data_IF_439649093721
#
_entry.id   IF_439649093721
#
_cell.length_a   1.000
_cell.length_b   1.000
_cell.length_c   1.000
_cell.angle_alpha   90.00
_cell.angle_beta   90.00
_cell.angle_gamma   90.00
#
_symmetry.space_group_name_H-M   'P 1'
#
loop_
_entity.id
_entity.type
_entity.pdbx_description
1 polymer ?
#
# COMPACT_ATOMS: atom_id res chain seq x y z
N UNK A 1 -14.67 -31.25 -21.06
CA UNK A 1 -14.71 -30.17 -18.92
C UNK A 1 -14.33 -28.62 -19.90
N UNK A 2 -15.59 -28.28 -20.23
CA UNK A 2 -16.76 -27.93 -19.93
C UNK A 2 -16.83 -27.87 -18.16
N UNK A 3 -17.30 -26.37 -17.98
CA UNK A 3 -18.25 -25.78 -16.71
C UNK A 3 -18.02 -24.40 -16.12
N UNK A 4 -17.14 -23.47 -17.19
CA UNK A 4 -17.32 -22.19 -16.89
C UNK A 4 -18.48 -20.96 -17.75
N UNK A 5 -19.39 -22.11 -17.14
CA UNK A 5 -20.97 -21.38 -17.87
C UNK A 5 -21.18 -19.89 -17.04
N UNK A 6 -20.83 -18.89 -18.17
CA UNK A 6 -22.06 -17.72 -18.28
C UNK A 6 -22.66 -17.66 -16.80
N UNK A 7 -21.62 -16.98 -15.02
CA UNK A 7 -22.33 -16.26 -14.13
C UNK A 7 -22.86 -15.14 -14.53
N UNK A 8 -24.02 -15.18 -14.73
CA UNK A 8 -24.52 -13.76 -15.40
C UNK A 8 -24.15 -12.37 -14.73
N UNK A 9 -23.74 -11.09 -15.41
CA UNK A 9 -23.45 -9.99 -14.66
C UNK A 9 -24.07 -9.59 -13.42
N UNK A 10 -25.38 -9.93 -13.83
CA UNK A 10 -26.15 -9.45 -12.59
C UNK A 10 -25.72 -10.19 -10.83
N UNK A 11 -25.11 -11.52 -11.23
CA UNK A 11 -24.94 -12.98 -10.15
C UNK A 11 -23.66 -11.90 -9.78
N UNK A 12 -22.58 -11.55 -10.31
CA UNK A 12 -21.21 -11.33 -9.75
C UNK A 12 -21.72 -9.55 -9.35
N UNK A 13 -22.33 -9.21 -9.53
CA UNK A 13 -22.26 -7.44 -8.78
C UNK A 13 -23.56 -7.96 -8.23
N UNK A 14 -24.06 -8.41 -7.24
CA UNK A 14 -24.62 -8.97 -6.22
C UNK A 14 -23.90 -9.79 -5.76
N UNK A 15 -22.87 -10.60 -5.64
CA UNK A 15 -21.57 -10.89 -5.36
C UNK A 15 -20.91 -9.71 -4.41
N UNK A 16 -19.89 -9.04 -5.77
CA UNK A 16 -19.34 -7.50 -5.22
C UNK A 16 -20.27 -6.88 -4.12
N UNK A 17 -21.23 -6.44 -4.26
CA UNK A 17 -22.58 -5.07 -3.34
C UNK A 17 -22.07 -6.28 -2.23
N UNK A 18 -22.75 -7.17 -1.77
CA UNK A 18 -22.67 -7.92 -1.00
C UNK A 18 -21.34 -8.14 -0.09
N UNK A 19 -20.26 -8.37 -0.68
CA UNK A 19 -18.60 -8.28 -0.22
C UNK A 19 -18.25 -6.90 0.51
N UNK A 20 -18.48 -6.00 -0.48
CA UNK A 20 -18.40 -4.49 -0.26
C UNK A 20 -19.39 -4.40 1.37
N UNK A 21 -20.75 -4.34 1.01
CA UNK A 21 -21.57 -3.94 2.70
C UNK A 21 -20.77 -4.63 3.72
N UNK A 22 -20.09 -6.05 3.33
CA UNK A 22 -19.72 -7.03 4.87
C UNK A 22 -18.70 -6.12 5.02
N UNK A 23 -17.30 -5.76 4.14
CA UNK A 23 -16.33 -4.90 4.29
C UNK A 23 -16.28 -3.85 5.29
N UNK A 24 -17.49 -2.81 4.63
CA UNK A 24 -18.15 -1.85 5.34
C UNK A 24 -18.49 -1.41 6.60
N UNK A 25 -19.77 -2.71 6.80
CA UNK A 25 -19.56 -2.95 8.25
C UNK A 25 -18.88 -3.36 9.19
N UNK A 26 -17.69 -3.92 8.87
CA UNK A 26 -16.55 -4.61 9.62
C UNK A 26 -15.89 -3.43 10.22
N UNK A 27 -15.32 -2.44 8.68
CA UNK A 27 -14.70 -1.12 9.42
C UNK A 27 -15.59 0.15 9.96
N UNK A 28 -17.10 0.06 9.88
CA UNK A 28 -17.68 0.63 11.38
C UNK A 28 -17.75 0.61 12.33
N UNK A 29 -17.45 -0.58 12.67
CA UNK A 29 -17.41 -1.34 14.20
C UNK A 29 -16.37 -0.28 15.03
N UNK A 30 -14.83 0.22 14.30
CA UNK A 30 -14.30 0.66 14.49
C UNK A 30 -13.80 2.47 13.94
N UNK A 31 -14.56 2.99 12.94
CA UNK A 31 -14.55 3.91 12.42
C UNK A 31 -15.89 4.82 12.25
N UNK A 32 -16.02 5.64 12.90
CA UNK A 32 -17.84 6.15 13.35
C UNK A 32 -17.54 7.42 12.00
N UNK A 33 -18.94 7.66 11.50
CA UNK A 33 -18.95 8.74 10.62
C UNK A 33 -18.55 9.02 9.46
N UNK A 34 -17.34 8.48 8.70
CA UNK A 34 -17.11 8.01 7.36
C UNK A 34 -17.13 7.42 6.66
N UNK A 35 -18.47 7.15 6.42
CA UNK A 35 -18.89 6.13 4.95
C UNK A 35 -18.33 6.34 4.05
N UNK A 36 -18.59 7.84 3.49
CA UNK A 36 -18.38 8.14 2.35
C UNK A 36 -16.82 8.01 1.52
N UNK A 37 -15.84 8.66 2.67
CA UNK A 37 -14.38 8.61 2.60
C UNK A 37 -14.04 6.67 2.38
N UNK A 38 -14.76 5.99 3.39
CA UNK A 38 -14.78 4.52 2.86
C UNK A 38 -14.78 4.25 1.73
N UNK A 39 -15.95 4.90 1.09
CA UNK A 39 -16.52 4.64 -0.18
C UNK A 39 -15.50 4.86 -1.29
N UNK A 40 -15.32 6.05 -1.07
CA UNK A 40 -14.11 6.37 -1.95
C UNK A 40 -12.36 5.44 -1.94
N UNK A 41 -12.13 5.31 -0.94
CA UNK A 41 -10.83 4.11 -0.61
C UNK A 41 -11.19 2.47 -1.55
N UNK A 42 -12.52 1.83 -1.09
CA UNK A 42 -12.65 1.04 -1.55
C UNK A 42 -12.47 1.54 -3.20
N UNK A 43 -13.33 2.27 -3.48
CA UNK A 43 -13.33 2.74 -5.16
C UNK A 43 -11.74 2.34 -5.78
N UNK A 44 -11.06 3.37 -5.23
CA UNK A 44 -9.39 3.65 -5.25
C UNK A 44 -8.98 2.31 -5.40
N UNK A 45 -9.37 1.49 -3.95
CA UNK A 45 -8.07 -0.01 -4.26
C UNK A 45 -8.60 -0.64 -5.11
N UNK A 46 -10.50 -0.90 -5.74
CA UNK A 46 -10.97 -1.69 -6.76
C UNK A 46 -10.02 -1.69 -7.95
N UNK A 47 -10.08 -0.09 -8.21
CA UNK A 47 -9.13 0.35 -9.28
C UNK A 47 -7.86 0.55 -10.13
N UNK A 48 -6.94 -0.17 -8.53
CA UNK A 48 -5.83 -0.15 -8.09
C UNK A 48 -5.07 0.89 -8.72
N UNK A 49 -5.97 2.05 -7.98
CA UNK A 49 -5.83 3.37 -7.90
C UNK A 49 -5.03 4.07 -6.71
N UNK A 50 -4.29 5.30 -6.67
CA UNK A 50 -3.43 6.03 -5.74
C UNK A 50 -4.83 7.30 -5.34
N UNK A 51 -4.28 7.47 -3.65
CA UNK A 51 -5.27 8.55 -3.64
C UNK A 51 -4.89 9.57 -2.83
N UNK A 52 -5.34 10.75 -2.61
CA UNK A 52 -4.26 11.71 -1.90
C UNK A 52 -5.39 11.89 -0.76
N UNK A 53 -5.30 12.04 0.66
CA UNK A 53 -5.94 12.20 1.60
C UNK A 53 -6.21 13.36 2.72
N UNK A 54 -6.98 14.68 1.83
CA UNK A 54 -6.69 15.71 3.04
C UNK A 54 -7.66 16.11 3.79
N UNK A 55 -7.28 16.25 4.79
CA UNK A 55 -8.19 16.60 6.30
C UNK A 55 -7.08 16.98 7.43
N UNK A 56 -7.59 17.94 8.27
CA UNK A 56 -7.49 18.07 9.19
C UNK A 56 -6.88 17.01 10.27
N UNK A 57 -5.61 17.12 11.28
CA UNK A 57 -4.96 16.44 12.15
C UNK A 57 -5.92 16.10 13.07
N UNK A 58 -5.86 14.28 13.28
CA UNK A 58 -6.72 13.76 14.83
C UNK A 58 -8.05 13.38 13.63
N UNK A 59 -8.10 13.17 12.57
CA UNK A 59 -9.16 12.57 11.68
C UNK A 59 -9.17 11.34 11.42
N UNK A 60 -8.64 11.03 12.65
CA UNK A 60 -8.21 9.00 12.43
C UNK A 60 -7.72 8.10 10.77
N UNK A 61 -6.89 9.26 10.05
CA UNK A 61 -6.95 8.72 8.78
C UNK A 61 -6.11 7.32 8.70
N UNK A 62 -5.24 7.43 9.76
CA UNK A 62 -4.12 6.18 9.89
C UNK A 62 -4.87 4.87 10.93
N UNK A 63 -5.58 5.23 10.95
CA UNK A 63 -6.40 4.40 11.74
C UNK A 63 -7.63 3.68 11.23
N UNK A 64 -8.51 4.12 10.23
CA UNK A 64 -9.13 4.22 9.08
C UNK A 64 -8.12 3.80 7.77
N UNK A 65 -7.25 3.83 7.31
CA UNK A 65 -6.77 3.03 6.50
C UNK A 65 -5.80 1.73 7.13
N UNK A 66 -5.30 1.68 8.48
CA UNK A 66 -5.12 0.45 8.96
C UNK A 66 -5.99 -0.45 8.93
N UNK A 67 -7.14 0.16 9.74
CA UNK A 67 -8.83 -0.88 9.80
C UNK A 67 -9.25 -1.50 8.39
N UNK A 68 -9.06 -0.73 7.12
CA UNK A 68 -9.49 -1.27 6.16
C UNK A 68 -8.48 -2.27 5.47
N UNK A 69 -6.91 -1.90 5.91
CA UNK A 69 -6.45 -2.93 5.03
C UNK A 69 -6.47 -4.51 6.18
N UNK A 70 -6.37 -4.50 7.29
CA UNK A 70 -6.80 -5.46 8.16
C UNK A 70 -7.97 -6.19 8.19
N UNK A 71 -8.98 -5.62 7.31
CA UNK A 71 -10.39 -6.29 7.02
C UNK A 71 -9.96 -6.66 5.98
N UNK A 72 -8.89 -6.67 4.98
CA UNK A 72 -9.12 -7.09 3.60
C UNK A 72 -8.03 -8.28 3.55
N UNK A 73 -7.12 -8.21 4.65
CA UNK A 73 -5.94 -9.17 4.80
C UNK A 73 -4.67 -8.86 4.19
N UNK A 74 -4.84 -7.23 3.91
CA UNK A 74 -3.56 -6.20 3.27
C UNK A 74 -2.23 -6.21 4.04
N UNK A 75 -1.20 -6.32 3.45
CA UNK A 75 0.15 -5.71 4.06
C UNK A 75 0.36 -3.85 3.98
N UNK A 76 0.14 -3.57 5.30
CA UNK A 76 0.29 -2.12 6.02
C UNK A 76 1.55 -1.88 6.17
N UNK A 77 1.62 -0.55 5.55
CA UNK A 77 3.02 0.68 6.17
C UNK A 77 2.76 1.82 6.38
N UNK A 78 3.49 2.59 7.08
CA UNK A 78 3.02 3.77 7.34
C UNK A 78 4.53 4.08 6.89
N UNK A 79 4.86 5.42 6.29
CA UNK A 79 6.01 6.17 5.71
C UNK A 79 5.74 7.13 5.99
N UNK A 80 6.48 7.55 7.46
CA UNK A 80 6.16 9.46 7.37
C UNK A 80 7.45 10.39 6.75
N UNK A 81 6.82 11.28 6.00
CA UNK A 81 7.99 11.69 5.40
C UNK A 81 8.41 13.32 5.89
N UNK A 82 9.78 13.41 6.49
CA UNK A 82 10.50 14.31 6.79
C UNK A 82 11.82 14.73 6.16
N UNK A 83 12.20 16.03 6.21
CA UNK A 83 13.37 16.54 5.51
C UNK A 83 14.14 15.58 4.75
N UNK A 84 14.45 14.75 6.31
CA UNK A 84 15.93 14.26 6.14
C UNK A 84 15.92 12.61 5.47
N UNK A 85 14.43 12.26 4.99
CA UNK A 85 13.84 11.17 4.33
C UNK A 85 14.64 11.36 3.15
N UNK A 86 15.75 9.81 2.51
CA UNK A 86 15.98 9.87 1.52
C UNK A 86 15.21 8.74 0.87
N UNK A 87 15.33 8.93 -0.58
CA UNK A 87 15.01 8.09 -1.55
C UNK A 87 14.90 6.19 -0.69
N UNK A 88 16.09 6.39 -0.58
CA UNK A 88 16.19 4.58 -0.04
C UNK A 88 15.79 3.95 1.37
N UNK A 89 15.02 4.59 1.84
CA UNK A 89 14.54 4.59 3.35
C UNK A 89 13.30 4.63 2.80
N UNK A 90 12.40 4.74 1.53
CA UNK A 90 11.31 3.98 0.98
C UNK A 90 11.39 2.97 0.15
N UNK A 91 12.02 2.96 -0.81
CA UNK A 91 12.83 1.92 -1.57
C UNK A 91 13.21 0.84 -1.72
N UNK A 92 14.05 0.80 0.20
CA UNK A 92 15.07 0.09 0.62
C UNK A 92 16.53 0.21 0.25
N UNK A 93 17.50 -0.53 0.88
CA UNK A 93 18.88 -0.19 0.96
C UNK A 93 19.52 -2.08 0.60
N UNK A 94 20.79 -1.78 0.04
CA UNK A 94 21.34 -3.07 0.19
C UNK A 94 22.82 -3.07 1.07
N UNK A 95 22.55 -3.64 1.85
CA UNK A 95 23.30 -3.68 3.16
C UNK A 95 24.36 -4.90 3.20
N UNK A 96 25.80 -4.86 3.66
CA UNK A 96 27.00 -5.76 3.50
C UNK A 96 26.71 -6.77 4.45
N UNK A 97 26.32 -7.76 4.65
CA UNK A 97 26.05 -8.76 5.22
C UNK A 97 27.16 -10.13 5.26
N UNK A 98 27.78 -9.88 6.50
CA UNK A 98 29.19 -10.92 6.95
C UNK A 98 28.51 -12.65 7.58
N UNK A 99 29.08 -13.33 7.19
CA UNK A 99 28.92 -14.75 7.59
C UNK A 99 29.94 -14.71 8.64
N UNK A 100 29.27 -15.01 9.64
CA UNK A 100 30.15 -15.05 10.72
C UNK A 100 30.98 -16.44 10.98
N UNK A 101 30.45 -17.28 10.06
CA UNK A 101 31.03 -18.90 10.29
C UNK A 101 31.55 -18.64 9.24
N UNK A 102 32.08 -18.12 8.49
CA UNK A 102 32.82 -18.33 6.58
C UNK A 102 33.10 -17.21 6.11
N UNK A 103 33.14 -16.10 7.06
CA UNK A 103 33.76 -14.37 7.10
C UNK A 103 33.55 -13.78 5.39
N UNK A 104 32.70 -14.63 4.29
CA UNK A 104 32.39 -14.49 2.91
C UNK A 104 31.43 -12.70 3.77
N UNK A 105 31.18 -12.20 2.58
CA UNK A 105 30.65 -10.87 2.56
C UNK A 105 29.27 -11.01 1.70
N UNK A 106 28.46 -10.75 1.68
CA UNK A 106 27.71 -10.39 0.68
C UNK A 106 26.49 -9.23 0.77
N UNK A 107 26.46 -8.53 -0.88
CA UNK A 107 25.36 -7.90 -0.47
C UNK A 107 24.13 -8.03 -0.54
N UNK A 108 23.30 -8.10 0.28
CA UNK A 108 21.68 -8.33 0.63
C UNK A 108 20.65 -7.31 0.73
N UNK A 109 19.90 -7.04 -0.40
CA UNK A 109 18.83 -6.48 -1.01
C UNK A 109 17.61 -6.48 0.90
N UNK A 110 17.43 -5.10 1.56
CA UNK A 110 16.77 -4.87 2.24
C UNK A 110 15.89 -4.30 1.98
N UNK A 111 14.17 -5.15 1.86
CA UNK A 111 12.97 -4.23 1.33
C UNK A 111 12.69 -2.63 2.24
N UNK A 112 12.34 -1.82 1.65
CA UNK A 112 12.05 -0.36 2.69
C UNK A 112 10.16 -0.69 2.43
N UNK A 113 9.76 0.45 3.59
CA UNK A 113 8.58 0.28 4.08
C UNK A 113 7.28 0.42 2.57
N UNK A 114 7.81 1.04 1.03
CA UNK A 114 7.45 0.88 0.06
C UNK A 114 6.64 -0.87 -0.41
N UNK A 115 7.39 -1.67 0.35
CA UNK A 115 6.87 -3.36 -0.11
C UNK A 115 5.36 -3.52 0.94
N UNK A 116 4.49 -3.26 0.82
CA UNK A 116 2.77 -3.34 0.94
C UNK A 116 1.60 -3.05 -0.12
N UNK A 117 0.65 -3.66 0.68
CA UNK A 117 -0.32 -3.67 -0.67
C UNK A 117 -0.73 -1.88 -0.34
N UNK A 118 -0.74 -1.69 1.38
CA UNK A 118 -1.16 -0.52 1.66
C UNK A 118 0.07 0.43 1.95
N UNK A 119 0.25 1.71 1.38
CA UNK A 119 1.16 2.49 2.25
C UNK A 119 0.29 4.02 2.51
N UNK A 120 0.35 4.46 3.74
CA UNK A 120 0.08 5.66 4.52
C UNK A 120 1.35 6.16 4.23
N UNK A 121 1.84 7.39 3.26
CA UNK A 121 2.49 8.18 2.91
C UNK A 121 1.88 9.69 3.54
N UNK A 122 2.44 9.95 4.98
CA UNK A 122 2.00 10.68 5.68
C UNK A 122 2.97 12.03 5.06
N UNK A 123 2.06 13.16 5.38
CA UNK A 123 3.08 14.62 5.30
C UNK A 123 4.17 14.91 4.20
N UNK A 124 3.64 13.98 2.44
CA UNK A 124 4.43 13.85 1.67
C UNK A 124 5.18 15.00 1.47
N UNK A 125 4.59 16.62 1.28
CA UNK A 125 4.90 17.80 1.46
C UNK A 125 6.32 18.32 2.49
N UNK A 126 6.71 17.64 3.38
CA UNK A 126 7.99 17.71 3.60
C UNK A 126 9.14 17.21 3.47
N UNK A 127 9.11 16.55 2.34
CA UNK A 127 10.43 15.73 1.93
C UNK A 127 10.90 16.74 0.34
N UNK A 128 12.44 16.51 0.15
CA UNK A 128 12.28 16.94 -0.84
C UNK A 128 12.13 16.10 -1.81
N UNK A 129 11.79 17.23 -3.74
CA UNK A 129 11.54 16.52 -4.63
C UNK A 129 11.78 14.90 -4.95
N UNK A 130 13.36 14.58 -4.81
CA UNK A 130 13.73 13.37 -4.79
C UNK A 130 13.06 12.50 -4.32
N UNK A 131 13.31 12.66 -3.10
CA UNK A 131 12.52 11.59 -2.23
C UNK A 131 11.05 11.16 -2.89
N UNK A 132 10.17 12.59 -3.33
CA UNK A 132 8.93 12.49 -3.23
C UNK A 132 8.87 11.65 -5.05
N UNK A 133 10.01 11.46 -5.64
CA UNK A 133 10.34 11.10 -6.87
C UNK A 133 9.74 9.58 -6.79
N UNK A 134 10.86 9.01 -5.36
CA UNK A 134 11.11 7.32 -5.65
C UNK A 134 9.58 6.91 -5.44
N UNK A 135 9.25 7.75 -4.44
CA UNK A 135 7.68 7.24 -4.16
C UNK A 135 6.79 7.36 -5.47
N UNK A 136 6.74 8.03 -6.67
CA UNK A 136 5.65 8.29 -7.48
C UNK A 136 6.28 7.46 -8.64
N UNK A 137 7.60 6.89 -8.86
CA UNK A 137 8.12 6.14 -9.45
C UNK A 137 7.62 4.87 -9.32
N UNK A 138 7.39 4.10 -8.22
CA UNK A 138 7.50 3.22 -7.77
C UNK A 138 5.65 3.21 -7.68
N UNK A 139 4.41 3.82 -7.86
CA UNK A 139 3.67 4.34 -7.69
C UNK A 139 3.25 3.96 -9.15
N UNK A 140 4.38 4.87 -10.12
CA UNK A 140 3.84 4.45 -11.89
C UNK A 140 4.84 3.03 -12.48
N UNK A 141 5.51 2.74 -11.82
CA UNK A 141 6.26 1.43 -12.53
C UNK A 141 5.22 -0.35 -11.52
N UNK A 142 4.77 0.01 -10.82
CA UNK A 142 4.24 -0.95 -9.88
C UNK A 142 5.47 -1.90 -9.41
N UNK A 143 6.85 -1.28 -9.68
CA UNK A 143 8.31 -1.93 -9.05
C UNK A 143 8.95 -0.85 -8.52
N UNK A 144 10.23 -1.40 -8.28
CA UNK A 144 11.10 -0.75 -7.30
C UNK A 144 12.65 -1.10 -7.99
N UNK A 145 13.53 -0.52 -8.44
CA UNK A 145 15.06 -0.80 -9.04
C UNK A 145 16.08 -0.24 -7.97
N UNK A 146 16.60 -0.95 -7.49
CA UNK A 146 18.06 -1.06 -6.83
C UNK A 146 19.11 -1.47 -6.98
N UNK A 147 20.17 -0.61 -7.69
CA UNK A 147 21.68 -1.14 -7.65
C UNK A 147 21.37 -2.34 -8.85
N UNK A 148 20.84 -2.21 -10.07
CA UNK A 148 20.47 -2.63 -11.03
C UNK A 148 19.53 -3.53 -10.69
N UNK A 149 19.25 -4.23 -9.95
CA UNK A 149 17.98 -5.32 -9.76
C UNK A 149 16.55 -4.69 -9.54
N UNK A 150 15.34 -5.20 -10.12
CA UNK A 150 14.61 -4.11 -10.38
C UNK A 150 13.39 -5.78 -9.38
N UNK A 151 12.61 -5.20 -8.55
CA UNK A 151 11.93 -6.29 -8.01
C UNK A 151 10.32 -5.36 -7.93
N UNK A 152 9.46 -6.47 -8.49
CA UNK A 152 7.74 -6.33 -8.14
C UNK A 152 7.37 -5.85 -6.76
N UNK A 153 6.31 -4.73 -6.73
CA UNK A 153 5.11 -4.42 -6.06
C UNK A 153 4.28 -5.47 -6.05
N UNK A 154 3.91 -6.34 -4.55
CA UNK A 154 3.00 -7.18 -4.66
C UNK A 154 1.40 -6.53 -4.74
N UNK A 155 0.61 -7.28 -5.46
CA UNK A 155 -0.64 -6.61 -5.52
C UNK A 155 -1.65 -6.94 -5.05
N UNK A 156 -2.43 -6.09 -4.57
CA UNK A 156 -3.16 -4.76 -5.01
C UNK A 156 -2.03 -4.06 -4.38
N UNK A 157 -1.37 -3.11 -5.44
CA UNK A 157 -0.43 -1.57 -4.75
C UNK A 157 -1.41 -0.43 -4.68
#
# INVERSE_FOLDING_TARGET
>A
MSETKDRGDLEIVEELKAARDKIEGEISKVIIGQHEVIEQLLTVLLSNGHCLLIGVPGLAKTLLINTLAQTLDLGFNRIQFTPDLMPSDITGNEILEEDKSTGHREFKFIQGPIFANVILADEVNRTPPKTQAALLQAMQEHQVTVSGDSMKLDEPF
#
